data_IF_529606901359
#
_entry.id   IF_529606901359
#
_cell.length_a   1.000
_cell.length_b   1.000
_cell.length_c   1.000
_cell.angle_alpha   90.00
_cell.angle_beta   90.00
_cell.angle_gamma   90.00
#
_symmetry.space_group_name_H-M   'P 1'
#
loop_
_entity.id
_entity.type
_entity.pdbx_description
1 polymer ?
#
# COMPACT_ATOMS: atom_id res chain seq x y z
N UNK A 1 14.71 5.23 -6.81
CA UNK A 1 14.30 3.41 -6.85
C UNK A 1 13.54 3.00 -6.11
N UNK A 2 13.10 2.23 -5.94
CA UNK A 2 11.95 1.42 -4.28
C UNK A 2 12.13 0.31 -4.41
N UNK A 3 11.81 -0.40 -3.33
CA UNK A 3 11.52 -2.25 -2.97
C UNK A 3 10.36 -2.34 -3.45
N UNK A 4 9.95 -3.48 -3.73
CA UNK A 4 8.61 -4.07 -3.79
C UNK A 4 7.74 -3.72 -2.32
N UNK A 5 6.37 -3.28 -2.52
CA UNK A 5 5.71 -2.85 -1.46
C UNK A 5 5.54 -4.07 -0.21
N UNK A 6 6.50 -3.78 0.55
CA UNK A 6 6.13 -5.21 1.93
C UNK A 6 5.11 -4.61 2.92
N UNK A 7 4.31 -5.73 3.41
CA UNK A 7 3.32 -5.63 4.14
C UNK A 7 2.76 -6.40 5.21
N UNK A 8 1.64 -5.81 5.93
CA UNK A 8 0.67 -6.65 6.44
C UNK A 8 -0.48 -6.44 6.92
N UNK A 9 -1.63 -7.08 6.12
CA UNK A 9 -2.96 -6.92 6.27
C UNK A 9 -3.76 -7.85 7.60
N UNK A 10 -4.81 -7.17 7.92
CA UNK A 10 -5.81 -7.58 8.82
C UNK A 10 -7.15 -7.25 8.67
N UNK A 11 -8.23 -8.64 8.87
CA UNK A 11 -9.22 -8.05 8.77
C UNK A 11 -9.80 -7.85 10.03
N UNK A 12 -10.18 -6.65 9.95
CA UNK A 12 -10.96 -5.57 11.31
C UNK A 12 -12.62 -5.32 10.99
N UNK A 13 -13.47 -6.08 10.09
CA UNK A 13 -14.70 -6.63 10.54
C UNK A 13 -15.96 -7.39 9.20
N UNK A 14 -17.11 -7.27 9.15
CA UNK A 14 -17.45 -7.50 7.79
C UNK A 14 -16.88 -7.13 6.56
N UNK A 15 -16.76 -7.64 6.30
CA UNK A 15 -15.97 -7.41 4.23
C UNK A 15 -14.71 -5.97 4.29
N UNK A 16 -14.34 -5.92 6.08
CA UNK A 16 -13.77 -4.83 6.12
C UNK A 16 -12.31 -5.30 6.37
N UNK A 17 -11.27 -4.27 5.77
CA UNK A 17 -9.89 -4.70 5.97
C UNK A 17 -8.78 -3.43 6.36
N UNK A 18 -8.03 -3.80 7.17
CA UNK A 18 -6.66 -2.72 7.12
C UNK A 18 -5.56 -3.36 7.02
N UNK A 19 -4.59 -2.93 6.01
CA UNK A 19 -3.46 -2.71 5.76
C UNK A 19 -2.57 -1.99 5.72
N UNK A 20 -1.19 -2.21 5.70
CA UNK A 20 -0.29 -1.53 5.59
C UNK A 20 1.09 -1.76 4.76
N UNK A 21 1.42 -1.08 3.63
CA UNK A 21 3.04 -1.35 2.69
C UNK A 21 3.63 -0.46 2.98
N UNK A 22 4.82 -0.59 3.03
CA UNK A 22 6.37 0.02 3.21
C UNK A 22 7.06 -0.13 2.35
N UNK A 23 7.34 0.59 1.71
CA UNK A 23 8.74 0.84 0.06
C UNK A 23 9.99 1.38 1.03
N UNK A 24 10.95 1.02 0.62
CA UNK A 24 11.97 1.26 0.77
C UNK A 24 12.67 2.55 -0.33
N UNK A 25 13.27 3.16 -0.26
CA UNK A 25 13.60 4.36 -1.26
C UNK A 25 15.17 4.40 -1.43
N UNK A 26 15.92 4.29 -3.00
CA UNK A 26 16.93 5.05 -2.96
C UNK A 26 17.26 6.03 -3.69
N UNK A 27 18.35 6.14 -3.92
CA UNK A 27 18.87 7.24 -5.55
C UNK A 27 19.41 6.41 -6.51
N UNK A 28 19.95 7.50 -7.50
CA UNK A 28 20.37 6.13 -8.59
C UNK A 28 21.87 5.31 -8.47
N UNK A 29 22.56 5.70 -7.62
CA UNK A 29 23.71 5.00 -6.83
C UNK A 29 23.08 3.99 -5.61
N UNK A 30 22.19 3.93 -5.37
CA UNK A 30 21.62 2.46 -4.48
C UNK A 30 21.41 3.10 -3.07
N UNK A 31 21.80 4.31 -3.01
CA UNK A 31 22.03 5.06 -1.67
C UNK A 31 20.43 4.94 -0.69
N UNK A 32 20.16 4.75 0.29
CA UNK A 32 19.28 4.75 0.80
C UNK A 32 18.80 5.69 0.77
N UNK A 33 17.39 6.71 0.92
CA UNK A 33 17.00 7.83 0.57
C UNK A 33 15.88 8.23 1.86
N UNK A 34 15.09 6.79 2.01
CA UNK A 34 14.06 7.09 3.03
C UNK A 34 12.82 6.16 2.76
N UNK A 35 12.19 6.12 3.28
CA UNK A 35 10.45 4.92 3.36
C UNK A 35 9.33 5.77 2.89
N UNK A 36 8.62 5.04 1.85
CA UNK A 36 6.82 5.12 1.86
C UNK A 36 6.16 4.24 2.54
N UNK A 37 5.87 4.84 3.48
CA UNK A 37 4.56 4.15 4.08
C UNK A 37 3.01 4.28 3.82
N UNK A 38 1.96 3.48 3.84
CA UNK A 38 0.60 3.67 3.39
C UNK A 38 -0.13 2.74 3.98
N UNK A 39 -0.80 3.32 4.46
CA UNK A 39 -1.69 2.55 5.31
C UNK A 39 -3.52 2.66 5.27
N UNK A 40 -4.05 1.78 4.80
CA UNK A 40 -5.22 1.63 4.27
C UNK A 40 -6.20 1.16 5.25
N UNK A 41 -7.52 1.03 5.18
CA UNK A 41 -9.20 0.86 5.41
C UNK A 41 -10.03 0.29 4.15
N UNK A 42 -10.19 -0.45 3.98
CA UNK A 42 -10.93 -1.11 2.85
C UNK A 42 -12.57 -1.69 3.26
N UNK A 43 -13.19 -1.14 2.57
CA UNK A 43 -14.59 -2.60 2.44
C UNK A 43 -14.66 -3.19 0.95
N UNK A 44 -14.52 -4.28 1.10
CA UNK A 44 -15.24 -5.37 -0.02
C UNK A 44 -16.24 -5.26 -0.59
N UNK A 45 -16.66 -5.23 -1.58
CA UNK A 45 -18.22 -5.08 -1.90
C UNK A 45 -18.89 -6.44 -1.66
N UNK A 46 -19.98 -6.94 -1.94
CA UNK A 46 -20.84 -7.85 -2.03
C UNK A 46 -19.58 -9.00 -2.24
N UNK A 47 -19.53 -9.06 -3.31
CA UNK A 47 -19.25 -10.06 -4.96
C UNK A 47 -17.19 -10.33 -3.94
N UNK A 48 -16.91 -9.85 -3.58
CA UNK A 48 -15.63 -9.58 -3.08
C UNK A 48 -14.26 -9.67 -4.08
N UNK A 49 -15.04 -8.79 -5.12
CA UNK A 49 -14.16 -8.07 -6.68
C UNK A 49 -13.82 -6.68 -6.83
N UNK A 50 -14.38 -5.99 -5.80
CA UNK A 50 -13.68 -4.48 -5.85
C UNK A 50 -13.69 -4.39 -4.15
N UNK A 51 -13.20 -2.68 -4.22
CA UNK A 51 -13.02 -2.46 -3.08
C UNK A 51 -13.08 -0.67 -3.03
N UNK A 52 -13.49 -0.19 -1.86
CA UNK A 52 -13.52 1.18 -1.61
C UNK A 52 -13.30 1.12 -0.82
N UNK A 53 -12.30 2.54 -0.15
CA UNK A 53 -11.69 2.96 1.25
C UNK A 53 -11.03 4.01 1.46
N UNK A 54 -10.33 4.28 2.22
CA UNK A 54 -9.22 5.26 2.59
C UNK A 54 -7.66 5.27 2.96
N UNK A 55 -6.65 5.67 2.20
CA UNK A 55 -5.60 6.07 2.09
C UNK A 55 -5.29 7.19 3.15
N UNK A 56 -3.68 6.62 3.54
CA UNK A 56 -2.95 7.76 4.18
C UNK A 56 -1.47 7.50 3.54
N UNK A 57 -0.78 8.44 3.64
CA UNK A 57 0.71 8.32 2.77
C UNK A 57 1.85 9.14 3.71
N UNK A 58 2.52 8.53 4.09
CA UNK A 58 3.86 8.91 4.82
C UNK A 58 5.00 8.81 4.24
N UNK A 59 5.78 9.82 3.47
CA UNK A 59 7.36 9.32 3.48
C UNK A 59 8.59 9.84 4.35
N UNK A 60 8.92 9.10 4.62
CA UNK A 60 10.13 9.70 5.53
C UNK A 60 11.55 9.86 5.27
N UNK A 61 11.95 10.87 5.18
CA UNK A 61 13.79 10.58 4.42
C UNK A 61 14.72 9.34 5.33
N UNK A 62 15.83 9.77 4.62
CA UNK A 62 16.97 8.74 5.80
C UNK A 62 17.03 8.77 7.10
N UNK A 63 16.76 9.98 7.58
CA UNK A 63 16.86 10.16 8.87
C UNK A 63 14.96 10.05 9.98
N UNK A 64 14.55 9.83 9.07
CA UNK A 64 13.45 8.90 9.76
C UNK A 64 12.42 9.91 10.09
N UNK A 65 12.67 11.44 9.32
CA UNK A 65 11.51 12.74 9.77
C UNK A 65 10.39 12.28 8.89
N UNK A 66 9.10 12.83 8.90
CA UNK A 66 8.49 13.17 7.73
C UNK A 66 8.60 14.26 7.04
N UNK A 67 8.72 13.92 5.78
CA UNK A 67 9.00 14.69 4.81
C UNK A 67 7.35 15.48 3.90
N UNK A 68 6.34 14.29 3.75
CA UNK A 68 5.51 13.98 3.04
C UNK A 68 4.43 13.26 3.88
N UNK A 69 2.85 14.36 3.70
CA UNK A 69 2.19 13.57 4.41
C UNK A 69 0.87 13.41 3.11
N UNK A 70 -0.08 12.76 2.79
CA UNK A 70 -1.30 12.26 2.20
C UNK A 70 -2.36 11.64 2.64
N UNK A 71 -3.61 12.05 2.43
CA UNK A 71 -4.61 11.22 2.38
C UNK A 71 -5.46 11.26 0.92
N UNK A 72 -6.12 9.80 0.46
CA UNK A 72 -6.84 10.00 -0.70
C UNK A 72 -8.09 9.13 -0.40
N UNK A 73 -9.11 8.81 -0.72
CA UNK A 73 -9.84 7.45 -1.15
C UNK A 73 -9.70 7.32 -2.31
N UNK A 74 -9.64 5.65 -2.36
CA UNK A 74 -9.38 4.72 -3.15
C UNK A 74 -10.83 3.42 -3.58
N UNK A 75 -10.26 3.24 -4.78
CA UNK A 75 -11.09 2.28 -5.58
C UNK A 75 -10.16 1.69 -6.27
N UNK A 76 -10.22 -0.03 -6.18
CA UNK A 76 -9.79 -1.09 -6.92
C UNK A 76 -11.09 -2.46 -7.10
N UNK A 77 -10.23 -2.67 -8.22
CA UNK A 77 -11.03 -3.81 -9.07
C UNK A 77 -10.09 -5.14 -8.61
N UNK A 78 -10.62 -6.29 -8.96
CA UNK A 78 -9.68 -7.51 -8.59
C UNK A 78 -9.40 -8.00 -10.44
N UNK A 79 -7.68 -8.14 -9.69
CA UNK A 79 -7.16 -8.48 -11.34
C UNK A 79 -6.74 -10.35 -11.05
N UNK A 80 -8.40 -10.78 -12.15
CA UNK A 80 -7.50 -12.23 -12.11
C UNK A 80 -6.38 -13.28 -11.92
N UNK A 81 -6.72 -14.08 -11.99
CA UNK A 81 -4.73 -14.88 -11.97
C UNK A 81 -5.13 -15.25 -13.38
N UNK A 82 -4.16 -15.47 -13.91
CA UNK A 82 -3.60 -15.86 -15.32
C UNK A 82 -2.88 -17.09 -15.19
N UNK A 83 -3.22 -18.13 -15.79
CA UNK A 83 -2.80 -19.41 -15.76
C UNK A 83 -1.09 -19.57 -15.99
N UNK A 84 -0.21 -19.96 -16.14
CA UNK A 84 1.07 -20.43 -15.99
C UNK A 84 1.11 -20.78 -17.72
N UNK A 85 1.22 -20.67 -18.38
CA UNK A 85 1.46 -21.65 -19.91
C UNK A 85 2.38 -22.61 -19.58
N UNK A 86 2.27 -23.75 -19.96
CA UNK A 86 3.13 -24.91 -19.80
C UNK A 86 4.14 -25.14 -20.32
#
# INVERSE_FOLDING_TARGET
MATAGHGAWKKIGSRRYAFTFLQILYDADGNYQGEAKTRHSITLNRRGDSWSGQLQVEIFDADGNVVFTGSATEQATRIEVEPLTP
#
